data_IF_820133623107
#
_entry.id   IF_820133623107
#
_cell.length_a   1.000
_cell.length_b   1.000
_cell.length_c   1.000
_cell.angle_alpha   90.00
_cell.angle_beta   90.00
_cell.angle_gamma   90.00
#
_symmetry.space_group_name_H-M   'P 1'
#
loop_
_entity.id
_entity.type
_entity.pdbx_description
1 polymer ?
#
# COMPACT_ATOMS: atom_id res chain seq x y z
N UNK A 1 -7.40 1.14 -21.19
CA UNK A 1 -6.15 0.06 -21.29
C UNK A 1 -4.93 0.59 -21.39
N UNK A 2 -4.40 -0.03 -19.90
CA UNK A 2 -2.77 1.13 -19.67
C UNK A 2 -1.94 0.33 -20.15
N UNK A 3 -0.97 0.69 -20.83
CA UNK A 3 0.00 0.13 -21.95
C UNK A 3 1.49 -0.63 -20.47
N UNK A 4 1.75 -2.01 -21.03
CA UNK A 4 2.38 -2.24 -20.15
C UNK A 4 3.84 -1.77 -19.64
N UNK A 5 4.06 -0.77 -20.37
CA UNK A 5 5.79 0.10 -20.20
C UNK A 5 5.12 0.67 -19.26
N UNK A 6 4.19 1.12 -18.97
CA UNK A 6 3.67 2.48 -17.91
C UNK A 6 3.24 1.89 -16.33
N UNK A 7 3.22 0.50 -17.04
CA UNK A 7 2.89 -0.76 -15.23
C UNK A 7 3.81 -0.66 -14.75
N UNK A 8 4.77 -1.01 -15.48
CA UNK A 8 6.03 -1.56 -15.27
C UNK A 8 7.18 -1.21 -14.63
N UNK A 9 6.97 0.73 -15.22
CA UNK A 9 7.58 1.42 -14.39
C UNK A 9 6.90 1.77 -12.74
N UNK A 10 5.72 1.78 -13.49
CA UNK A 10 4.66 2.21 -11.69
C UNK A 10 5.43 1.04 -10.94
N UNK A 11 4.90 -0.17 -11.38
CA UNK A 11 5.34 -1.68 -10.76
C UNK A 11 7.12 -1.54 -10.18
N UNK A 12 7.67 -0.72 -11.05
CA UNK A 12 8.45 -0.75 -10.00
C UNK A 12 9.77 0.54 -9.68
N UNK A 13 8.54 1.21 -9.43
CA UNK A 13 8.97 2.27 -8.43
C UNK A 13 8.63 1.88 -6.68
N UNK A 14 8.49 1.28 -6.46
CA UNK A 14 9.09 0.38 -5.24
C UNK A 14 9.69 -0.88 -5.47
N UNK A 15 10.13 -1.22 -6.47
CA UNK A 15 10.82 -2.96 -6.79
C UNK A 15 9.81 -4.11 -6.57
N UNK A 16 8.60 -3.73 -6.75
CA UNK A 16 7.21 -4.61 -6.75
C UNK A 16 7.26 -4.71 -5.00
N UNK A 17 6.85 -3.63 -4.63
CA UNK A 17 6.30 -3.71 -3.55
C UNK A 17 5.47 -2.99 -2.85
N UNK A 18 4.42 -3.71 -2.44
CA UNK A 18 2.92 -1.86 -2.25
C UNK A 18 3.66 -0.89 -1.10
N UNK A 19 3.18 -0.18 -1.84
CA UNK A 19 4.05 1.36 -0.99
C UNK A 19 3.55 1.59 0.53
N UNK A 20 2.41 0.78 0.77
CA UNK A 20 1.62 1.06 2.13
C UNK A 20 2.07 -0.13 2.75
N UNK A 21 2.27 -1.35 2.69
CA UNK A 21 2.39 -2.25 3.60
C UNK A 21 3.80 -3.34 3.68
N UNK A 22 4.38 -2.75 2.17
CA UNK A 22 5.31 -3.48 1.30
C UNK A 22 5.02 -5.03 1.65
N UNK A 23 4.18 -5.38 1.30
CA UNK A 23 4.36 -6.80 0.58
C UNK A 23 4.83 -6.56 -0.93
N UNK A 24 5.29 -8.13 -1.13
CA UNK A 24 5.76 -8.63 -2.26
C UNK A 24 4.54 -8.21 -3.17
N UNK A 25 4.49 -7.71 -4.60
CA UNK A 25 3.37 -7.73 -5.30
C UNK A 25 3.97 -8.49 -6.93
N UNK A 26 3.19 -8.97 -8.03
CA UNK A 26 3.48 -9.79 -8.68
C UNK A 26 2.72 -9.10 -10.22
N UNK A 27 3.82 -8.59 -10.40
CA UNK A 27 3.65 -7.84 -11.88
C UNK A 27 2.41 -8.55 -12.82
N UNK A 28 2.38 -9.92 -13.08
CA UNK A 28 1.21 -10.13 -14.24
C UNK A 28 -0.13 -10.25 -13.03
N UNK A 29 -0.20 -10.08 -11.86
CA UNK A 29 -1.62 -10.16 -11.03
C UNK A 29 -1.97 -8.47 -10.82
N UNK A 30 -2.25 -7.73 -12.10
CA UNK A 30 -2.47 -6.33 -12.00
C UNK A 30 -3.56 -6.06 -11.95
N UNK A 31 -4.55 -5.47 -11.29
CA UNK A 31 -6.04 -5.42 -11.81
C UNK A 31 -6.62 -6.57 -11.48
N UNK A 32 -6.65 -7.77 -10.37
CA UNK A 32 -7.87 -8.91 -10.00
C UNK A 32 -8.08 -8.28 -8.93
N UNK A 33 -9.50 -7.81 -9.20
CA UNK A 33 -9.77 -7.12 -8.66
C UNK A 33 -11.31 -8.18 -7.52
N UNK A 34 -11.21 -8.70 -8.13
CA UNK A 34 -12.67 -9.70 -7.69
C UNK A 34 -12.38 -10.38 -6.49
N UNK A 35 -11.10 -10.93 -6.05
CA UNK A 35 -10.50 -11.43 -4.79
C UNK A 35 -9.93 -10.66 -3.95
N UNK A 36 -10.61 -10.19 -3.06
CA UNK A 36 -9.63 -9.09 -1.74
C UNK A 36 -8.45 -9.85 -1.74
N UNK A 37 -8.08 -11.30 -1.35
CA UNK A 37 -7.13 -11.88 -0.96
C UNK A 37 -6.17 -12.37 -1.38
N UNK A 38 -5.96 -11.90 -2.82
CA UNK A 38 -4.81 -12.65 -3.81
C UNK A 38 -3.44 -12.56 -3.72
N UNK A 39 -3.06 -13.33 -3.62
CA UNK A 39 -1.60 -12.93 -2.82
C UNK A 39 -0.79 -12.28 -4.02
N UNK A 40 -0.05 -11.15 -3.88
CA UNK A 40 0.64 -10.61 -5.11
C UNK A 40 -0.22 -9.70 -5.87
N UNK A 41 -1.47 -9.34 -5.99
CA UNK A 41 -2.63 -8.84 -6.75
C UNK A 41 -2.13 -6.95 -6.22
N UNK A 42 -2.21 -6.34 -7.11
CA UNK A 42 -2.08 -4.69 -6.91
C UNK A 42 -2.57 -4.01 -8.07
N UNK A 43 -3.04 -2.85 -7.78
CA UNK A 43 -3.46 -1.67 -8.79
C UNK A 43 -2.42 -0.36 -8.36
N UNK A 44 -2.31 0.22 -9.89
CA UNK A 44 -1.97 1.67 -9.29
C UNK A 44 -2.51 2.54 -8.74
N UNK A 45 -1.83 2.91 -7.76
CA UNK A 45 -2.37 3.89 -6.24
C UNK A 45 -2.01 5.73 -7.12
N UNK A 46 -2.81 6.26 -7.39
CA UNK A 46 -2.50 7.79 -7.41
C UNK A 46 -2.28 8.83 -6.05
N UNK A 47 -0.92 9.12 -6.01
CA UNK A 47 -0.47 9.53 -4.84
C UNK A 47 -1.30 11.07 -4.65
N UNK A 48 -1.06 11.50 -5.63
CA UNK A 48 -2.17 12.75 -6.04
C UNK A 48 -3.16 12.79 -6.53
N UNK A 49 -4.58 13.00 -6.12
CA UNK A 49 -5.84 12.93 -6.29
C UNK A 49 -6.06 13.18 -8.19
N UNK A 50 -6.16 12.11 -9.01
CA UNK A 50 -6.75 12.16 -10.37
C UNK A 50 -7.61 13.39 -10.40
N UNK A 51 -7.32 14.68 -10.30
CA UNK A 51 -8.04 15.76 -10.48
C UNK A 51 -9.12 15.76 -11.63
N UNK A 52 -8.55 15.04 -12.67
CA UNK A 52 -8.95 15.24 -14.42
C UNK A 52 -8.75 14.14 -15.32
N UNK A 53 -9.58 13.63 -15.46
CA UNK A 53 -9.31 12.65 -17.19
C UNK A 53 -9.25 11.08 -16.35
N UNK A 54 -8.35 10.94 -15.45
CA UNK A 54 -7.91 9.82 -14.93
C UNK A 54 -7.09 8.98 -15.61
N UNK A 55 -6.00 9.90 -15.86
CA UNK A 55 -4.50 9.38 -16.68
C UNK A 55 -3.93 8.48 -15.26
N UNK A 56 -3.39 7.64 -15.97
CA UNK A 56 -2.42 6.80 -15.83
C UNK A 56 -1.12 7.64 -15.67
N UNK A 57 -0.45 8.17 -14.58
CA UNK A 57 0.99 8.94 -14.88
C UNK A 57 2.00 8.20 -13.94
N UNK A 58 3.46 7.28 -14.76
CA UNK A 58 4.07 6.87 -14.08
C UNK A 58 4.62 7.72 -12.90
N UNK A 59 4.87 9.15 -12.96
CA UNK A 59 5.58 10.32 -12.39
C UNK A 59 4.73 10.58 -11.11
N UNK A 60 3.32 9.87 -11.15
CA UNK A 60 2.48 10.06 -9.87
C UNK A 60 1.70 9.03 -8.96
N UNK A 61 2.41 7.88 -9.92
CA UNK A 61 1.52 6.05 -9.46
C UNK A 61 2.35 4.96 -8.80
N UNK A 62 2.41 4.71 -7.43
CA UNK A 62 2.80 3.54 -7.38
C UNK A 62 1.92 2.24 -6.62
N UNK A 63 2.60 1.14 -6.64
CA UNK A 63 2.23 0.71 -6.56
C UNK A 63 1.42 -0.06 -5.24
N UNK A 64 0.16 -0.60 -5.19
CA UNK A 64 -0.30 -1.27 -4.17
C UNK A 64 -1.34 -2.20 -3.94
N UNK A 65 -0.81 -2.70 -2.91
CA UNK A 65 -1.78 -4.01 -3.09
C UNK A 65 -3.32 -4.12 -3.15
N UNK A 66 -4.08 -4.97 -3.40
CA UNK A 66 -5.46 -4.52 -3.68
C UNK A 66 -6.29 -4.16 -2.31
N UNK A 67 -5.53 -5.00 -1.31
CA UNK A 67 -6.44 -4.69 0.06
C UNK A 67 -6.08 -3.33 0.50
N UNK A 68 -4.90 -2.85 0.60
CA UNK A 68 -4.38 -1.10 0.87
C UNK A 68 -5.08 -0.01 -0.20
N UNK A 69 -5.13 -0.16 -1.58
CA UNK A 69 -5.74 0.32 -2.10
C UNK A 69 -7.30 0.37 -1.89
N UNK A 70 -7.77 -0.56 -1.66
CA UNK A 70 -9.30 -0.65 -1.43
C UNK A 70 -9.50 0.08 -0.14
N UNK A 71 -8.59 -0.05 1.17
CA UNK A 71 -8.97 0.54 2.18
C UNK A 71 -9.06 1.97 2.15
N UNK A 72 -8.08 2.43 1.43
CA UNK A 72 -7.82 3.91 1.33
C UNK A 72 -9.05 4.65 0.34
N UNK A 73 -9.42 4.03 -0.71
CA UNK A 73 -10.21 4.36 -1.56
C UNK A 73 -12.30 4.04 -1.26
N UNK A 74 -11.98 2.42 -0.97
CA UNK A 74 -13.38 1.96 -1.01
C UNK A 74 -13.94 1.61 0.31
N UNK A 75 -13.22 1.87 1.46
CA UNK A 75 -14.04 1.75 2.99
C UNK A 75 -14.97 0.97 3.30
N UNK A 76 -14.16 -0.26 2.89
CA UNK A 76 -14.79 -1.36 3.34
C UNK A 76 -15.23 -1.35 4.93
N UNK A 77 -16.91 -1.69 4.95
CA UNK A 77 -17.37 -0.79 6.44
C UNK A 77 -16.40 -1.64 7.94
N UNK A 78 -16.56 -3.21 7.82
CA UNK A 78 -16.07 -4.12 8.80
C UNK A 78 -14.63 -4.26 9.03
N UNK A 79 -14.22 -4.04 7.43
CA UNK A 79 -12.78 -4.16 7.47
C UNK A 79 -12.03 -3.52 8.13
N UNK A 80 -12.79 -2.26 7.40
CA UNK A 80 -12.05 -0.52 8.02
C UNK A 80 -12.00 -0.52 9.34
N UNK A 81 -13.30 -1.17 9.82
CA UNK A 81 -13.74 -0.75 11.49
C UNK A 81 -12.78 -1.61 12.25
N UNK A 82 -12.77 -3.22 11.86
CA UNK A 82 -11.35 -3.71 12.13
C UNK A 82 -9.95 -3.68 12.30
N UNK A 83 -9.54 -2.63 11.40
CA UNK A 83 -8.25 -2.27 11.14
C UNK A 83 -8.04 -0.83 12.32
N UNK A 84 -8.70 -0.10 11.80
CA UNK A 84 -9.00 1.03 12.74
C UNK A 84 -8.72 0.54 14.50
N UNK A 85 -9.45 -0.50 14.76
CA UNK A 85 -9.68 -0.73 16.32
C UNK A 85 -8.19 -1.69 16.57
N UNK A 86 -7.81 -2.55 15.43
CA UNK A 86 -6.50 -3.10 15.58
C UNK A 86 -4.96 -1.69 15.87
N UNK A 87 -5.62 -1.08 15.05
CA UNK A 87 -4.63 0.61 15.37
C UNK A 87 -4.25 0.83 16.24
N UNK A 88 -5.69 1.56 17.16
CA UNK A 88 -5.53 1.90 18.25
C UNK A 88 -5.30 1.09 19.24
N UNK A 89 -5.42 0.28 19.38
CA UNK A 89 -4.91 -0.59 20.04
C UNK A 89 -3.36 -0.89 20.02
N UNK A 90 -3.14 -0.74 19.38
CA UNK A 90 -1.64 -1.21 18.64
C UNK A 90 -1.03 0.11 19.14
N UNK A 91 -1.55 1.60 19.23
CA UNK A 91 -0.92 2.65 19.32
C UNK A 91 -0.81 2.97 20.82
N UNK A 92 -2.09 2.38 21.42
CA UNK A 92 -1.93 2.45 22.77
C UNK A 92 -0.86 2.05 23.48
N UNK A 93 -0.73 1.16 22.99
CA UNK A 93 0.65 -0.11 23.22
C UNK A 93 1.59 0.46 23.11
N UNK A 94 1.69 1.10 22.24
CA UNK A 94 3.40 1.96 22.51
C UNK A 94 3.72 2.63 22.98
N UNK A 95 2.01 3.83 22.82
CA UNK A 95 2.53 4.80 23.89
C UNK A 95 2.98 4.16 25.47
N UNK A 96 1.83 3.11 25.94
CA UNK A 96 2.71 2.99 27.52
C UNK A 96 3.77 2.22 27.76
N UNK A 97 4.24 2.04 26.33
CA UNK A 97 5.51 1.35 26.49
C UNK A 97 5.52 0.03 27.28
N UNK A 98 4.35 -0.56 26.80
CA UNK A 98 4.31 -2.20 27.14
C UNK A 98 5.45 -3.03 26.44
N UNK A 99 5.57 -4.30 26.67
CA UNK A 99 6.28 -4.80 25.87
C UNK A 99 5.66 -5.54 24.52
N UNK A 100 4.61 -5.52 24.14
CA UNK A 100 3.91 -5.30 23.33
C UNK A 100 4.17 -4.15 22.32
N UNK A 101 3.94 -3.29 22.99
CA UNK A 101 4.32 -1.90 22.36
C UNK A 101 5.48 -1.41 22.21
N UNK A 102 6.41 -2.00 22.22
CA UNK A 102 7.84 -1.88 21.76
C UNK A 102 8.11 -2.19 21.17
N UNK A 103 7.68 -4.28 20.39
CA UNK A 103 7.69 -4.90 19.97
C UNK A 103 7.18 -4.19 18.69
N UNK A 104 5.95 -4.05 18.58
CA UNK A 104 5.04 -2.98 17.54
C UNK A 104 5.33 -2.23 17.01
N UNK A 105 6.39 -1.22 17.56
CA UNK A 105 7.08 0.05 17.47
C UNK A 105 8.47 -0.32 16.66
N UNK A 106 8.83 -1.28 17.02
CA UNK A 106 10.24 -1.86 16.67
C UNK A 106 9.82 -2.13 14.86
N UNK A 107 8.94 -3.08 14.95
CA UNK A 107 8.41 -3.50 13.62
C UNK A 107 7.97 -2.47 12.51
N UNK A 108 6.93 -1.28 13.41
CA UNK A 108 6.41 -0.43 12.53
C UNK A 108 7.59 0.54 12.03
N UNK A 109 8.72 0.87 12.55
CA UNK A 109 10.02 1.52 12.38
C UNK A 109 10.52 0.55 10.95
N UNK A 110 10.56 -0.68 11.34
CA UNK A 110 11.52 -1.08 10.35
C UNK A 110 11.17 -1.27 8.81
N UNK A 111 9.47 -1.53 9.09
CA UNK A 111 8.71 -0.87 7.57
C UNK A 111 8.55 0.13 7.48
N UNK A 112 8.64 1.00 7.71
CA UNK A 112 8.46 2.41 6.99
C UNK A 112 9.87 2.94 6.80
N UNK A 113 11.06 2.35 7.29
CA UNK A 113 12.72 2.53 6.43
C UNK A 113 12.76 2.15 5.70
N UNK A 114 12.13 0.52 5.58
CA UNK A 114 12.32 -0.50 4.50
C UNK A 114 11.47 0.27 2.65
N UNK A 115 9.94 0.76 3.33
CA UNK A 115 9.18 1.27 2.47
C UNK A 115 9.53 2.24 1.23
N UNK A 116 10.47 3.27 2.84
CA UNK A 116 11.09 4.69 2.31
C UNK A 116 12.36 4.59 1.28
N UNK A 117 13.16 3.47 2.03
CA UNK A 117 14.04 3.06 0.73
C UNK A 117 14.06 2.66 -0.86
N UNK A 118 12.82 2.02 -0.84
CA UNK A 118 11.93 1.17 -1.62
C UNK A 118 11.08 1.83 -2.42
N UNK A 119 10.91 2.98 -1.99
CA UNK A 119 10.13 4.06 -3.58
C UNK A 119 10.72 5.40 -3.46
N UNK A 120 11.47 5.04 -5.19
CA UNK A 120 11.52 6.25 -5.56
C UNK A 120 11.36 7.24 -5.61
N UNK A 121 12.51 8.56 -5.87
CA UNK A 121 11.74 9.83 -5.85
C UNK A 121 11.22 10.62 -7.13
N UNK A 122 9.98 9.68 -7.28
CA UNK A 122 9.61 10.28 -8.55
C UNK A 122 8.34 11.30 -7.97
N UNK A 123 7.55 11.32 -7.21
CA UNK A 123 6.48 12.04 -6.47
C UNK A 123 7.12 13.62 -5.91
#
# INVERSE_FOLDING_TARGET
MHSNEKLKIIFNNTYGHCHFCGDSLIFEKYGLKEIDDIEGAWEADHIHQKAKGGRLDESNCLPACVRCNRLRWHRKGDELREIILLGLIARKEVKSGSLVGNKILELKNKRLQENKKRRRKTL
#
